data_IF_467965389553
#
_entry.id   IF_467965389553
#
_cell.length_a   1.000
_cell.length_b   1.000
_cell.length_c   1.000
_cell.angle_alpha   90.00
_cell.angle_beta   90.00
_cell.angle_gamma   90.00
#
_symmetry.space_group_name_H-M   'P 1'
#
loop_
_entity.id
_entity.type
_entity.pdbx_description
1 polymer ?
#
# COMPACT_ATOMS: atom_id res chain seq x y z
N UNK A 1 10.97 9.44 2.09
CA UNK A 1 11.27 8.83 3.60
C UNK A 1 12.66 9.17 3.25
N UNK A 2 13.05 9.01 4.68
CA UNK A 2 12.42 8.66 5.78
C UNK A 2 11.41 9.95 6.08
N UNK A 3 10.33 9.92 6.67
CA UNK A 3 9.35 10.95 7.22
C UNK A 3 9.54 11.18 8.72
N UNK A 4 9.75 12.39 8.97
CA UNK A 4 10.46 12.65 10.45
C UNK A 4 8.84 12.53 11.36
N UNK A 5 7.58 12.28 10.91
CA UNK A 5 6.49 12.81 11.42
C UNK A 5 6.43 10.83 12.14
N UNK A 6 6.86 10.23 11.57
CA UNK A 6 7.03 8.74 12.02
C UNK A 6 8.10 8.00 12.48
N UNK A 7 8.37 7.78 14.00
CA UNK A 7 9.44 7.68 14.30
C UNK A 7 9.48 5.84 14.66
N UNK A 8 8.68 5.14 14.21
CA UNK A 8 9.13 3.59 14.03
C UNK A 8 9.25 3.20 12.96
N UNK A 9 9.51 1.84 12.48
CA UNK A 9 8.88 1.14 11.32
C UNK A 9 7.64 1.85 10.91
N UNK A 10 7.26 1.85 9.86
CA UNK A 10 6.11 2.38 9.04
C UNK A 10 6.31 1.84 7.51
N UNK A 11 4.91 1.29 7.15
CA UNK A 11 4.64 0.68 5.87
C UNK A 11 3.68 1.67 5.46
N UNK A 12 4.21 2.38 3.87
CA UNK A 12 3.63 3.53 3.11
C UNK A 12 2.90 2.70 2.24
N UNK A 13 1.67 2.47 2.47
CA UNK A 13 1.27 1.16 1.50
C UNK A 13 0.77 2.54 0.10
N UNK A 14 -0.36 3.98 0.87
CA UNK A 14 -0.30 4.85 -0.32
C UNK A 14 -0.80 6.23 0.45
N UNK A 15 0.35 6.47 1.05
CA UNK A 15 0.12 7.87 2.14
C UNK A 15 -0.21 9.41 1.43
N UNK A 16 -1.28 8.98 1.25
CA UNK A 16 -2.22 10.52 0.82
C UNK A 16 -3.40 10.99 1.97
N UNK A 17 -4.10 11.49 1.47
CA UNK A 17 -5.44 12.12 2.02
C UNK A 17 -6.20 11.25 1.77
N UNK A 18 -6.44 10.31 2.11
CA UNK A 18 -7.83 9.07 1.45
C UNK A 18 -8.90 9.20 3.00
N UNK A 19 -9.97 9.14 2.34
CA UNK A 19 -11.51 8.73 2.85
C UNK A 19 -12.63 8.29 2.58
N UNK A 20 -13.23 7.64 3.93
CA UNK A 20 -14.29 7.22 3.37
C UNK A 20 -15.57 7.65 3.46
N UNK A 21 -16.18 7.75 2.57
CA UNK A 21 -17.29 8.69 2.18
C UNK A 21 -18.64 7.65 2.80
N UNK A 22 -19.24 8.34 3.80
CA UNK A 22 -20.88 7.97 4.19
C UNK A 22 -21.83 7.79 2.92
N UNK A 23 -22.25 6.90 3.28
CA UNK A 23 -23.07 6.41 2.56
C UNK A 23 -22.58 5.34 1.18
N UNK A 24 -21.46 4.97 1.06
CA UNK A 24 -20.38 4.74 -0.09
C UNK A 24 -20.17 3.40 0.50
N UNK A 25 -20.32 2.07 0.15
CA UNK A 25 -19.22 0.55 0.03
C UNK A 25 -17.65 1.16 0.69
N UNK A 26 -17.03 1.78 0.40
CA UNK A 26 -15.71 2.27 1.02
C UNK A 26 -15.53 1.68 2.07
N UNK A 27 -14.43 0.86 2.14
CA UNK A 27 -14.04 0.23 4.03
C UNK A 27 -12.74 -0.01 3.93
N UNK A 28 -12.11 -0.15 5.35
CA UNK A 28 -10.68 -0.59 5.32
C UNK A 28 -11.23 -1.76 6.02
N UNK A 29 -10.76 -3.08 5.60
CA UNK A 29 -11.17 -4.02 6.22
C UNK A 29 -9.35 -5.07 6.64
N UNK A 30 -9.78 -5.89 7.76
CA UNK A 30 -8.22 -6.43 8.06
C UNK A 30 -8.68 -7.77 8.65
N UNK A 31 -7.79 -8.85 8.34
CA UNK A 31 -7.82 -10.22 8.48
C UNK A 31 -6.94 -10.91 8.57
N UNK A 32 -6.75 -12.35 9.52
CA UNK A 32 -5.83 -13.03 9.11
C UNK A 32 -5.96 -14.64 8.27
N UNK A 33 -5.17 -14.73 7.17
CA UNK A 33 -5.18 -16.03 6.64
C UNK A 33 -4.57 -16.92 6.61
N UNK A 34 -4.35 -18.18 6.33
CA UNK A 34 -3.65 -19.71 6.86
C UNK A 34 -3.63 -20.37 8.34
N UNK A 35 -2.40 -20.79 8.33
CA UNK A 35 -2.41 -21.27 9.96
C UNK A 35 -0.95 -21.14 10.41
N UNK A 36 -0.93 -20.99 11.59
CA UNK A 36 0.37 -20.92 12.14
C UNK A 36 1.25 -22.26 11.87
N UNK A 37 2.45 -21.70 11.70
CA UNK A 37 2.97 -20.52 11.49
C UNK A 37 3.45 -19.86 10.68
N UNK A 38 2.27 -20.36 9.48
CA UNK A 38 2.67 -19.17 8.39
C UNK A 38 0.97 -18.63 7.38
N UNK A 39 0.87 -17.97 8.67
CA UNK A 39 -0.35 -16.90 8.42
C UNK A 39 0.35 -15.77 8.22
N UNK A 40 -0.97 -14.73 6.73
CA UNK A 40 -0.37 -13.42 6.71
C UNK A 40 -1.59 -12.73 6.73
N UNK A 41 -1.35 -11.24 7.57
CA UNK A 41 -1.86 -10.35 8.02
C UNK A 41 -2.13 -9.54 7.16
N UNK A 42 -3.52 -9.39 6.31
CA UNK A 42 -3.98 -8.94 5.36
C UNK A 42 -4.77 -7.06 5.71
N UNK A 43 -4.55 -5.96 5.43
CA UNK A 43 -4.93 -5.08 5.21
C UNK A 43 -5.95 -4.58 3.99
N UNK A 44 -6.88 -4.53 3.82
CA UNK A 44 -7.39 -3.67 2.36
C UNK A 44 -8.22 -2.35 2.61
N UNK A 45 -7.94 -1.73 2.07
CA UNK A 45 -7.92 -0.42 1.57
C UNK A 45 -9.12 -0.16 0.13
N UNK A 46 -10.23 0.00 0.69
CA UNK A 46 -11.20 0.65 -0.55
C UNK A 46 -11.70 1.89 -0.41
N UNK A 47 -11.01 2.86 -0.47
CA UNK A 47 -11.25 4.04 -0.19
C UNK A 47 -11.67 5.03 -1.48
N UNK A 48 -11.57 6.70 -0.98
CA UNK A 48 -11.42 7.90 -2.10
C UNK A 48 -10.60 8.62 -1.18
N UNK A 49 -9.89 9.88 -2.39
CA UNK A 49 -9.06 11.16 -1.97
C UNK A 49 -9.76 11.79 -1.25
N UNK A 50 -10.04 12.42 -0.04
CA UNK A 50 -10.74 13.58 0.46
C UNK A 50 -10.44 14.93 -0.58
N UNK A 51 -11.92 15.40 -0.43
CA UNK A 51 -12.67 16.27 -1.86
C UNK A 51 -12.94 15.54 -2.76
N UNK A 52 -12.49 14.61 -3.36
CA UNK A 52 -12.78 14.12 -4.62
C UNK A 52 -13.31 12.57 -4.40
N UNK A 53 -14.65 12.06 -3.97
CA UNK A 53 -15.51 10.69 -3.77
C UNK A 53 -15.36 10.18 -4.86
N UNK A 54 -15.48 10.55 -6.22
CA UNK A 54 -15.05 9.61 -7.53
C UNK A 54 -13.78 9.41 -7.59
N UNK A 55 -12.80 9.70 -7.17
CA UNK A 55 -11.08 9.07 -7.15
C UNK A 55 -11.13 7.87 -6.52
N UNK A 56 -11.01 6.87 -6.89
CA UNK A 56 -10.69 5.28 -5.98
C UNK A 56 -9.53 4.81 -6.00
N UNK A 57 -9.44 3.87 -4.49
CA UNK A 57 -8.29 3.86 -4.38
C UNK A 57 -8.26 2.36 -3.57
N UNK A 58 -8.08 1.33 -4.58
CA UNK A 58 -8.35 -0.38 -4.24
C UNK A 58 -6.84 -0.94 -4.07
N UNK A 59 -6.24 -1.27 -2.90
CA UNK A 59 -5.20 -1.51 -2.30
C UNK A 59 -4.94 -3.10 -1.34
N UNK A 60 -3.91 -3.71 -1.25
CA UNK A 60 -3.59 -4.65 0.05
C UNK A 60 -2.24 -3.82 0.50
N UNK A 61 -2.15 -4.43 1.52
CA UNK A 61 -1.05 -4.35 2.68
C UNK A 61 -0.70 -5.96 3.48
N UNK A 62 0.13 -6.58 2.93
CA UNK A 62 0.57 -7.77 3.40
C UNK A 62 1.86 -8.09 4.33
N UNK A 63 1.34 -8.74 5.57
CA UNK A 63 2.35 -8.81 6.37
C UNK A 63 2.52 -10.52 6.40
N UNK A 64 3.20 -11.11 6.02
CA UNK A 64 3.96 -12.49 6.84
C UNK A 64 4.60 -12.96 7.71
N UNK A 65 3.85 -14.09 8.44
CA UNK A 65 4.43 -14.15 9.82
C UNK A 65 5.77 -15.16 9.29
N UNK A 66 5.79 -15.74 8.31
CA UNK A 66 6.87 -16.66 8.52
C UNK A 66 7.98 -16.37 7.63
N UNK A 67 7.92 -14.64 7.16
CA UNK A 67 8.87 -13.76 6.65
C UNK A 67 8.96 -12.61 7.26
N UNK A 68 9.48 -12.25 8.30
CA UNK A 68 9.51 -11.09 8.78
C UNK A 68 10.65 -10.13 7.84
N UNK A 69 9.95 -9.57 8.53
CA UNK A 69 10.99 -7.98 7.28
C UNK A 69 10.74 -7.91 6.02
N UNK A 70 9.40 -8.71 5.24
CA UNK A 70 8.69 -8.45 4.21
C UNK A 70 7.58 -8.01 4.21
N UNK A 71 7.59 -7.41 3.43
CA UNK A 71 5.77 -6.89 3.06
C UNK A 71 5.46 -6.16 1.44
N UNK A 72 3.84 -7.02 1.49
CA UNK A 72 3.76 -6.55 0.27
C UNK A 72 2.39 -5.91 -0.25
N UNK A 73 2.33 -4.79 -0.89
CA UNK A 73 1.39 -4.33 -1.78
C UNK A 73 0.91 -5.18 -3.16
N UNK A 74 -0.55 -4.86 -2.82
CA UNK A 74 -1.00 -5.06 -4.17
C UNK A 74 -2.16 -3.98 -4.31
N UNK A 75 -1.67 -3.46 -5.38
CA UNK A 75 -2.89 -2.71 -6.22
C UNK A 75 -3.59 -2.84 -7.06
N UNK A 76 -5.16 -2.53 -6.63
CA UNK A 76 -5.83 -3.37 -8.25
C UNK A 76 -6.10 -1.73 -8.86
N UNK A 77 -6.88 -0.65 -8.12
CA UNK A 77 -6.83 0.86 -8.65
C UNK A 77 -6.47 2.00 -8.13
N UNK A 78 -6.08 2.59 -9.06
CA UNK A 78 -5.42 4.43 -8.00
C UNK A 78 -6.20 5.17 -9.12
N UNK A 79 -7.32 5.63 -8.87
CA UNK A 79 -7.63 6.73 -9.96
C UNK A 79 -6.29 7.93 -10.43
N UNK A 80 -5.85 8.49 -10.06
CA UNK A 80 -4.61 9.05 -10.37
C UNK A 80 -3.46 8.85 -10.15
N UNK A 81 -3.23 7.96 -10.42
CA UNK A 81 -1.51 6.97 -10.24
C UNK A 81 -1.34 7.03 -9.63
N UNK A 82 -0.99 7.85 -8.45
CA UNK A 82 0.28 7.62 -7.44
C UNK A 82 0.57 9.54 -6.89
N UNK A 83 0.15 10.48 -8.30
CA UNK A 83 0.30 11.83 -8.69
C UNK A 83 0.89 12.60 -7.14
N UNK A 84 0.19 12.04 -5.58
CA UNK A 84 0.46 13.08 -4.46
C UNK A 84 0.96 11.82 -3.31
N UNK A 85 0.86 10.77 -4.01
CA UNK A 85 1.21 9.51 -3.08
C UNK A 85 2.32 9.09 -2.77
N UNK A 86 3.19 9.15 -1.90
CA UNK A 86 4.08 8.62 -0.84
C UNK A 86 4.14 6.34 -1.00
N UNK A 87 4.81 6.31 -1.35
CA UNK A 87 5.03 4.74 -1.24
C UNK A 87 6.36 3.78 -0.89
N UNK A 88 6.60 3.37 0.13
CA UNK A 88 7.58 2.48 0.62
C UNK A 88 7.82 1.88 1.86
N UNK A 89 8.42 2.22 2.64
CA UNK A 89 8.90 1.56 3.61
C UNK A 89 9.76 2.41 4.75
N UNK A 90 9.91 2.45 5.43
CA UNK A 90 11.04 3.07 6.73
C UNK A 90 11.60 2.31 7.90
N UNK A 91 12.44 2.19 8.05
CA UNK A 91 12.47 1.86 9.62
C UNK A 91 12.54 2.91 10.92
N UNK A 92 12.74 3.85 10.90
CA UNK A 92 12.49 4.79 12.10
C UNK A 92 12.76 6.52 10.95
N UNK A 93 12.21 7.73 11.84
CA UNK A 93 12.52 9.31 10.81
C UNK A 93 13.23 9.15 10.38
N UNK A 94 14.64 8.54 10.79
CA UNK A 94 15.72 9.20 10.74
C UNK A 94 17.21 7.85 10.02
N UNK A 95 16.29 6.54 9.74
CA UNK A 95 16.63 5.29 9.65
C UNK A 95 16.84 4.88 7.83
N UNK A 96 16.85 3.86 7.75
CA UNK A 96 16.90 3.12 6.17
C UNK A 96 15.40 3.49 6.06
N UNK A 97 15.48 3.29 4.43
CA UNK A 97 14.12 3.70 4.25
C UNK A 97 14.26 2.81 2.71
N UNK A 98 13.21 2.06 1.73
CA UNK A 98 13.00 1.73 0.44
C UNK A 98 11.56 2.98 0.14
N UNK A 99 12.53 3.55 -0.77
CA UNK A 99 11.08 4.25 -1.36
C UNK A 99 10.76 3.93 -2.93
N UNK A 100 9.74 3.53 -3.22
CA UNK A 100 8.89 3.39 -4.67
C UNK A 100 8.76 4.48 -5.28
N UNK A 101 8.23 5.60 -4.80
CA UNK A 101 7.32 6.85 -5.17
C UNK A 101 7.35 7.43 -4.00
N UNK A 102 7.23 8.80 -4.74
CA UNK A 102 6.91 10.14 -3.98
C UNK A 102 6.24 11.03 -5.08
N UNK A 103 4.66 11.81 -5.05
CA UNK A 103 4.24 11.97 -5.84
C UNK A 103 4.67 12.17 -7.20
N UNK A 104 4.29 10.85 -7.84
CA UNK A 104 4.69 10.89 -9.09
C UNK A 104 3.43 10.17 -9.70
N UNK A 105 2.82 11.08 -10.87
CA UNK A 105 2.09 10.24 -11.50
C UNK A 105 2.11 9.23 -12.34
N UNK A 106 1.54 8.57 -12.50
CA UNK A 106 1.43 7.66 -12.88
C UNK A 106 2.30 6.14 -12.95
N UNK A 107 2.84 6.26 -11.80
CA UNK A 107 3.62 5.39 -11.06
C UNK A 107 3.26 3.76 -10.60
N UNK A 108 1.76 4.32 -10.31
CA UNK A 108 0.76 3.25 -10.09
C UNK A 108 -0.64 2.85 -11.79
N UNK A 109 -0.17 1.77 -12.04
CA UNK A 109 -1.18 1.54 -13.25
C UNK A 109 -2.49 2.04 -12.66
N UNK A 110 -3.64 2.25 -13.47
CA UNK A 110 -5.15 2.98 -13.05
C UNK A 110 -6.35 1.54 -13.69
N UNK A 111 -5.96 1.06 -12.67
CA UNK A 111 -7.33 0.10 -12.61
C UNK A 111 -9.07 0.64 -12.36
N UNK A 112 -9.46 -0.65 -12.42
CA UNK A 112 -11.10 0.04 -12.26
C UNK A 112 -11.72 -0.83 -11.18
N UNK A 113 -12.74 -0.06 -10.79
CA UNK A 113 -13.77 -1.10 -9.78
C UNK A 113 -14.11 -2.86 -10.19
N UNK A 114 -14.11 -2.76 -11.38
CA UNK A 114 -14.16 -4.36 -11.75
C UNK A 114 -12.44 -5.31 -12.20
N UNK A 115 -11.30 -4.53 -11.65
CA UNK A 115 -10.28 -4.98 -11.73
C UNK A 115 -10.42 -5.81 -10.67
N UNK A 116 -10.26 -7.46 -10.70
CA UNK A 116 -9.76 -8.41 -9.71
C UNK A 116 -9.07 -9.22 -9.49
N UNK A 117 -7.73 -8.78 -10.35
CA UNK A 117 -6.25 -9.21 -9.81
C UNK A 117 -5.72 -7.76 -9.63
N UNK A 118 -4.66 -7.87 -9.04
CA UNK A 118 -3.44 -6.70 -8.72
C UNK A 118 -2.85 -6.36 -10.05
N UNK A 119 -2.82 -4.98 -10.33
CA UNK A 119 -2.27 -4.66 -11.98
C UNK A 119 -0.83 -3.91 -11.74
N UNK A 120 -0.14 -3.96 -10.04
CA UNK A 120 0.59 -3.73 -9.79
C UNK A 120 1.17 -4.38 -8.36
N UNK A 121 2.26 -5.32 -8.36
CA UNK A 121 2.57 -5.84 -7.04
C UNK A 121 3.89 -5.28 -6.37
N UNK A 122 3.94 -4.38 -5.78
CA UNK A 122 5.31 -4.47 -4.35
C UNK A 122 5.70 -4.92 -3.85
N UNK A 123 6.81 -5.56 -3.55
CA UNK A 123 7.63 -6.14 -2.25
C UNK A 123 8.57 -5.56 -1.64
N UNK A 124 8.36 -5.37 -0.57
CA UNK A 124 9.59 -4.74 0.09
C UNK A 124 10.37 -5.47 0.79
N UNK A 125 11.52 -5.72 1.01
CA UNK A 125 12.19 -6.78 1.87
C UNK A 125 13.24 -6.25 2.17
N UNK A 126 12.88 -5.67 3.86
CA UNK A 126 13.51 -4.55 4.64
C UNK A 126 15.46 -5.33 5.33
N UNK A 127 15.36 -6.72 5.27
CA UNK A 127 16.68 -7.76 5.51
C UNK A 127 17.25 -7.26 4.25
N UNK A 128 17.18 -7.22 2.99
CA UNK A 128 18.22 -7.08 1.78
C UNK A 128 18.38 -5.65 1.45
N UNK A 129 17.06 -4.66 1.86
CA UNK A 129 17.46 -3.36 1.72
C UNK A 129 16.61 -3.36 0.22
N UNK A 130 15.79 -4.82 -0.42
CA UNK A 130 15.12 -4.20 -1.75
C UNK A 130 13.79 -4.51 -1.74
N UNK A 131 13.67 -3.82 -3.30
CA UNK A 131 12.45 -3.89 -3.55
C UNK A 131 12.07 -4.43 -5.08
N UNK A 132 11.21 -5.32 -5.13
CA UNK A 132 11.11 -5.72 -6.66
C UNK A 132 9.37 -5.76 -7.29
N UNK A 133 9.14 -4.89 -8.29
CA UNK A 133 7.49 -5.00 -9.25
C UNK A 133 7.69 -5.59 -9.43
N UNK A 134 6.09 -6.25 -9.58
CA UNK A 134 5.58 -6.85 -11.27
C UNK A 134 4.24 -5.94 -11.60
N UNK A 135 3.77 -5.74 -12.92
CA UNK A 135 3.29 -5.58 -13.57
C UNK A 135 1.90 -6.59 -13.97
N UNK A 136 0.92 -6.27 -14.04
CA UNK A 136 0.11 -7.97 -14.21
C UNK A 136 -0.65 -7.46 -15.89
#
# INVERSE_FOLDING_TARGET
LPASQFPGPTAFGYWDDLMIYSGTSQSVYYGTTGTAPNRNLVFEFYESHYGQSTQYYHFQIVFYENLPGVVDYLYFQASDGGVSATIGVQSSSAGSSITYTVNQANAVPVGTSATTSPTLILSFDTNTSTMTQTVG
#
